data_IF_315415640434
#
_entry.id   IF_315415640434
#
_cell.length_a   1.000
_cell.length_b   1.000
_cell.length_c   1.000
_cell.angle_alpha   90.00
_cell.angle_beta   90.00
_cell.angle_gamma   90.00
#
_symmetry.space_group_name_H-M   'P 1'
#
loop_
_entity.id
_entity.type
_entity.pdbx_description
1 polymer ?
#
# COMPACT_ATOMS: atom_id res chain seq x y z
N UNK A 1 -6.74 -22.96 15.83
CA UNK A 1 -5.29 -22.83 15.15
C UNK A 1 -6.18 -21.69 13.51
N UNK A 2 -6.41 -20.22 14.42
CA UNK A 2 -6.51 -19.65 13.46
C UNK A 2 -5.85 -18.98 12.38
N UNK A 3 -5.96 -19.16 10.71
CA UNK A 3 -5.02 -18.44 9.69
C UNK A 3 -4.94 -16.99 10.43
N UNK A 4 -3.83 -16.42 10.11
CA UNK A 4 -3.30 -14.83 10.36
C UNK A 4 -4.86 -14.16 9.09
N UNK A 5 -5.15 -13.84 9.20
CA UNK A 5 -6.65 -13.74 8.63
C UNK A 5 -5.76 -11.58 8.41
N UNK A 6 -4.83 -11.67 7.13
CA UNK A 6 -4.08 -10.55 7.17
C UNK A 6 -3.06 -10.63 6.01
N UNK A 7 -3.19 -11.90 5.20
CA UNK A 7 -2.31 -11.86 3.78
C UNK A 7 -3.36 -12.14 2.75
N UNK A 8 -3.07 -11.13 1.30
CA UNK A 8 -3.16 -11.28 0.92
C UNK A 8 -3.28 -13.24 0.06
N UNK A 9 -4.49 -13.69 -0.66
CA UNK A 9 -4.69 -15.29 -0.34
C UNK A 9 -3.88 -15.51 -1.76
N UNK A 10 -2.95 -14.47 -2.80
CA UNK A 10 -2.86 -14.82 -4.30
C UNK A 10 -1.37 -15.57 -4.45
N UNK A 11 -0.67 -16.10 -3.56
CA UNK A 11 0.43 -16.79 -3.63
C UNK A 11 0.39 -18.45 -3.88
N UNK A 12 1.19 -17.97 -5.37
CA UNK A 12 0.69 -19.90 -6.17
C UNK A 12 2.20 -20.30 -5.40
N UNK A 13 2.20 -21.88 -5.27
CA UNK A 13 3.46 -22.29 -4.90
C UNK A 13 3.61 -22.45 -6.19
N UNK A 14 5.26 -21.80 -6.62
CA UNK A 14 6.17 -22.06 -7.87
C UNK A 14 6.25 -20.85 -9.16
N UNK A 15 5.78 -19.86 -9.09
CA UNK A 15 6.00 -19.50 -10.33
C UNK A 15 7.24 -17.85 -9.98
N UNK A 16 7.57 -17.51 -9.19
CA UNK A 16 8.75 -17.21 -8.08
C UNK A 16 9.74 -18.21 -7.96
N UNK A 17 10.59 -18.76 -9.05
CA UNK A 17 11.29 -20.18 -8.51
C UNK A 17 11.82 -20.50 -6.92
N UNK A 18 11.23 -21.24 -6.19
CA UNK A 18 11.59 -21.88 -5.08
C UNK A 18 11.78 -20.67 -3.65
N UNK A 19 12.13 -19.81 -4.35
CA UNK A 19 12.77 -18.60 -3.03
C UNK A 19 11.72 -17.48 -2.50
N UNK A 20 10.05 -17.59 -3.10
CA UNK A 20 9.13 -17.09 -2.11
C UNK A 20 8.19 -17.49 -1.43
N UNK A 21 8.65 -18.81 -0.58
CA UNK A 21 7.90 -19.07 0.37
C UNK A 21 7.71 -17.75 1.24
N UNK A 22 6.30 -17.80 1.19
CA UNK A 22 5.66 -16.65 2.54
C UNK A 22 6.00 -17.13 3.68
N UNK A 23 6.47 -16.53 4.31
CA UNK A 23 8.02 -16.84 5.55
C UNK A 23 6.79 -17.27 6.52
N UNK A 24 7.02 -18.53 7.48
CA UNK A 24 6.38 -18.77 8.33
C UNK A 24 6.37 -17.31 9.39
N UNK A 25 7.22 -16.58 8.88
CA UNK A 25 7.43 -15.38 10.31
C UNK A 25 6.95 -14.15 9.94
N UNK A 26 5.65 -14.64 9.62
CA UNK A 26 4.84 -13.04 9.92
C UNK A 26 4.40 -13.24 11.82
N UNK A 27 5.39 -12.65 12.19
CA UNK A 27 5.62 -12.65 13.55
C UNK A 27 5.02 -11.16 14.17
N UNK A 28 4.27 -10.75 14.54
CA UNK A 28 3.87 -9.44 14.84
C UNK A 28 4.97 -8.83 15.83
N UNK A 29 5.53 -8.11 15.76
CA UNK A 29 6.23 -7.20 16.13
C UNK A 29 5.53 -6.31 17.53
N UNK A 30 4.47 -5.54 17.24
CA UNK A 30 3.84 -4.75 17.77
C UNK A 30 2.45 -4.73 17.18
N UNK A 31 1.53 -4.44 17.79
CA UNK A 31 -0.04 -4.20 17.03
C UNK A 31 -0.03 -3.15 16.32
N UNK A 32 -0.45 -3.76 14.96
CA UNK A 32 -0.75 -3.14 13.83
C UNK A 32 0.73 -3.10 12.96
N UNK A 33 1.97 -3.76 13.36
CA UNK A 33 3.24 -3.79 12.71
C UNK A 33 3.20 -5.47 12.29
N UNK A 34 3.98 -5.49 11.16
CA UNK A 34 4.37 -6.88 10.48
C UNK A 34 5.52 -7.32 10.03
N UNK A 35 6.13 -7.82 10.39
CA UNK A 35 8.03 -7.83 9.71
C UNK A 35 8.10 -8.89 8.93
N UNK A 36 8.10 -8.31 7.83
CA UNK A 36 8.35 -8.94 6.27
C UNK A 36 9.64 -9.45 6.00
N UNK A 37 10.40 -8.91 6.55
CA UNK A 37 12.08 -9.60 6.76
C UNK A 37 12.72 -8.81 7.84
N UNK A 38 13.76 -9.56 8.51
CA UNK A 38 14.58 -9.27 9.60
C UNK A 38 15.96 -9.00 8.65
N UNK A 39 16.72 -7.73 9.31
CA UNK A 39 18.06 -7.01 8.44
C UNK A 39 18.83 -6.11 9.37
N UNK A 40 19.85 -6.34 9.41
CA UNK A 40 20.82 -5.34 10.14
C UNK A 40 21.11 -3.98 9.38
N UNK A 41 20.52 -3.87 8.16
CA UNK A 41 20.31 -2.56 7.46
C UNK A 41 19.24 -1.30 8.44
N UNK A 42 19.01 -0.16 7.31
CA UNK A 42 17.88 0.77 7.65
C UNK A 42 16.81 0.05 7.99
N UNK A 43 15.91 0.65 8.91
CA UNK A 43 14.17 0.44 9.17
C UNK A 43 13.60 1.00 7.82
N UNK A 44 12.87 0.16 7.21
CA UNK A 44 11.85 0.28 5.81
C UNK A 44 10.74 -0.36 6.41
N UNK A 45 9.52 1.09 6.59
CA UNK A 45 8.22 0.48 6.78
C UNK A 45 7.64 1.13 5.56
N UNK A 46 7.00 -0.02 5.08
CA UNK A 46 5.65 0.15 4.09
C UNK A 46 4.49 0.23 4.53
N UNK A 47 4.24 1.52 4.07
CA UNK A 47 2.66 2.36 4.28
C UNK A 47 1.84 1.66 2.60
N UNK A 48 1.01 1.24 3.11
CA UNK A 48 -0.23 0.69 2.10
C UNK A 48 -1.48 1.23 3.21
N UNK A 49 -2.49 1.45 1.74
CA UNK A 49 -3.46 1.97 1.57
C UNK A 49 -4.99 0.99 1.86
N UNK A 50 -4.26 -0.36 2.15
CA UNK A 50 -5.51 -1.34 2.19
C UNK A 50 -4.62 -2.53 2.90
N UNK A 51 -6.01 -3.08 4.31
CA UNK A 51 -6.01 -4.08 5.44
C UNK A 51 -5.03 -5.19 4.91
N UNK A 52 -4.05 -5.32 5.64
CA UNK A 52 -2.91 -6.40 5.90
C UNK A 52 -1.80 -5.99 5.26
N UNK A 53 -1.29 -7.32 4.77
CA UNK A 53 -0.14 -7.05 4.01
C UNK A 53 -0.06 -7.12 1.95
N UNK A 54 0.21 -6.01 1.91
CA UNK A 54 -0.39 -6.19 -0.12
C UNK A 54 0.55 -7.33 -0.19
N UNK A 55 0.40 -8.05 -1.22
CA UNK A 55 1.06 -8.81 -2.77
C UNK A 55 2.77 -7.47 -2.99
N UNK A 56 2.41 -6.74 -3.27
CA UNK A 56 3.64 -5.41 -3.44
C UNK A 56 4.53 -5.44 -2.40
N UNK A 57 4.05 -5.43 -1.09
CA UNK A 57 5.20 -5.06 -0.29
C UNK A 57 5.86 -6.40 0.68
N UNK A 58 4.78 -7.78 -0.31
CA UNK A 58 5.46 -9.05 0.04
C UNK A 58 6.45 -9.12 -1.11
N UNK A 59 6.82 -8.71 -2.33
CA UNK A 59 7.70 -8.88 -3.08
C UNK A 59 8.56 -7.68 -3.04
N UNK A 60 8.20 -6.87 -2.74
CA UNK A 60 9.26 -6.04 -2.25
C UNK A 60 10.07 -5.75 -1.00
N UNK A 61 9.65 -6.54 -0.04
CA UNK A 61 10.68 -6.78 0.47
C UNK A 61 12.11 -7.38 1.04
N UNK A 62 11.62 -8.88 0.02
CA UNK A 62 13.30 -9.34 0.06
C UNK A 62 14.26 -8.91 -1.24
N UNK A 63 14.03 -7.75 -1.56
CA UNK A 63 14.77 -7.05 -2.45
C UNK A 63 15.59 -5.80 -2.26
N UNK A 64 15.02 -5.64 -0.58
CA UNK A 64 15.62 -4.22 0.24
C UNK A 64 16.38 -5.14 0.92
N UNK A 65 17.35 -6.38 0.56
CA UNK A 65 18.21 -6.45 1.96
C UNK A 65 19.24 -5.81 1.51
N UNK A 66 20.05 -5.25 2.41
CA UNK A 66 20.17 -5.54 4.15
C UNK A 66 19.18 -4.87 4.92
N UNK A 67 18.14 -4.39 4.70
CA UNK A 67 17.15 -3.70 5.24
C UNK A 67 16.01 -4.46 5.97
N UNK A 68 16.05 -4.15 7.44
CA UNK A 68 14.95 -4.41 7.89
C UNK A 68 13.43 -4.14 7.49
N UNK A 69 12.35 -4.55 7.41
CA UNK A 69 11.29 -4.01 5.90
C UNK A 69 10.27 -4.87 7.53
N UNK A 70 9.17 -3.68 8.08
CA UNK A 70 7.88 -3.60 8.11
C UNK A 70 7.16 -3.06 7.28
N UNK A 71 5.66 -3.37 7.37
CA UNK A 71 4.57 -3.29 6.73
C UNK A 71 3.82 -2.65 8.09
N UNK A 72 3.17 -1.53 7.97
CA UNK A 72 2.38 -0.88 8.56
C UNK A 72 0.85 -1.41 8.50
N UNK A 73 0.03 -1.87 9.45
CA UNK A 73 -1.31 -2.52 9.13
C UNK A 73 -2.17 -1.34 8.81
N UNK A 74 -3.45 -1.49 8.21
CA UNK A 74 -4.26 -0.77 8.28
C UNK A 74 -5.38 -1.80 8.69
N UNK A 75 -5.37 -1.54 10.19
CA UNK A 75 -6.66 -2.42 10.89
C UNK A 75 -7.58 -1.58 10.96
N UNK A 76 -7.98 -2.23 12.75
CA UNK A 76 -9.64 -1.52 12.82
C UNK A 76 -9.15 -0.42 13.74
N UNK A 77 -8.12 0.08 14.10
CA UNK A 77 -7.56 1.46 14.95
C UNK A 77 -7.50 2.52 13.48
N UNK A 78 -6.79 2.18 13.01
CA UNK A 78 -6.49 2.57 11.44
C UNK A 78 -7.56 2.98 10.60
N UNK A 79 -8.81 2.35 10.78
CA UNK A 79 -9.80 2.82 10.02
C UNK A 79 -10.62 3.63 11.52
N UNK A 80 -10.58 3.36 12.70
CA UNK A 80 -11.12 4.48 13.39
C UNK A 80 -10.76 6.30 13.38
N UNK A 81 -9.49 6.04 12.59
CA UNK A 81 -8.93 7.30 12.03
C UNK A 81 -10.00 7.73 11.54
N UNK A 82 -10.16 9.70 11.68
CA UNK A 82 -11.16 10.30 10.83
C UNK A 82 -10.71 11.42 10.08
N UNK A 83 -9.07 11.31 10.17
CA UNK A 83 -8.69 12.24 9.03
C UNK A 83 -6.76 11.25 9.08
N UNK A 84 -6.67 12.32 8.02
CA UNK A 84 -5.02 11.66 7.24
C UNK A 84 -4.02 11.87 8.72
N UNK A 85 -3.82 13.27 9.11
CA UNK A 85 -3.07 13.15 10.28
C UNK A 85 -3.15 12.51 11.59
N UNK A 86 -4.42 12.16 11.78
CA UNK A 86 -4.57 11.18 13.00
C UNK A 86 -4.13 10.02 12.90
N UNK A 87 -4.58 9.51 11.37
CA UNK A 87 -4.17 7.89 10.43
C UNK A 87 -2.25 7.81 10.45
N UNK A 88 -1.93 9.03 10.71
CA UNK A 88 -0.37 8.88 10.35
C UNK A 88 0.10 9.30 11.48
N UNK A 89 -0.10 9.36 12.55
CA UNK A 89 0.31 9.40 13.91
C UNK A 89 -0.23 8.47 14.90
N UNK A 90 -0.90 7.66 14.84
CA UNK A 90 -1.02 6.15 14.84
C UNK A 90 0.29 5.44 13.69
N UNK A 91 0.37 5.56 13.00
CA UNK A 91 1.63 4.98 11.90
C UNK A 91 2.66 5.29 12.71
N UNK A 92 3.07 6.58 13.16
CA UNK A 92 4.20 7.12 13.63
C UNK A 92 4.48 6.44 14.49
N UNK A 93 3.20 6.44 16.16
CA UNK A 93 3.47 5.60 17.18
C UNK A 93 4.04 3.87 17.07
N UNK A 94 3.20 3.70 15.96
CA UNK A 94 3.55 1.86 16.03
C UNK A 94 5.01 1.65 15.20
N UNK A 95 5.46 2.58 14.35
CA UNK A 95 6.93 2.96 13.63
C UNK A 95 7.65 2.80 14.87
N UNK A 96 7.75 3.86 16.08
CA UNK A 96 8.35 4.26 16.91
C UNK A 96 8.44 3.43 17.91
N UNK A 97 7.19 2.47 18.26
CA UNK A 97 7.40 1.47 19.31
C UNK A 97 8.50 0.32 18.56
N UNK A 98 8.48 -0.48 17.21
CA UNK A 98 8.66 -1.29 17.02
C UNK A 98 10.59 -0.74 16.60
N UNK A 99 10.75 0.67 15.74
CA UNK A 99 11.96 0.96 16.07
C UNK A 99 12.92 0.54 17.64
N UNK A 100 12.06 0.97 18.37
CA UNK A 100 12.66 1.09 19.99
C UNK A 100 12.75 -0.37 20.26
N UNK A 101 12.45 -1.21 20.28
CA UNK A 101 12.33 -2.96 20.38
C UNK A 101 13.69 -3.44 19.60
N UNK A 102 13.70 -3.10 18.43
CA UNK A 102 14.57 -3.37 17.33
C UNK A 102 16.33 -2.12 17.73
N UNK A 103 15.87 -1.65 17.94
CA UNK A 103 17.17 -0.57 18.91
C UNK A 103 18.15 -0.78 19.55
N UNK A 104 19.84 -0.56 19.52
CA UNK A 104 20.49 -0.97 20.49
C UNK A 104 20.88 -0.17 21.80
N UNK A 105 21.11 -0.94 22.36
CA UNK A 105 21.19 0.09 23.76
C UNK A 105 22.66 0.46 24.02
N UNK A 106 23.07 1.93 23.88
CA UNK A 106 24.36 2.39 24.17
C UNK A 106 24.68 3.40 25.10
N UNK A 107 26.05 3.36 25.49
CA UNK A 107 26.29 4.19 26.52
C UNK A 107 25.57 5.53 27.06
N UNK A 108 25.25 5.93 25.76
CA UNK A 108 24.36 7.35 25.83
C UNK A 108 22.97 6.93 25.71
N UNK A 109 22.25 6.00 25.94
CA UNK A 109 21.37 5.74 25.60
C UNK A 109 20.60 4.82 24.25
N UNK A 110 19.40 4.92 24.40
CA UNK A 110 18.85 4.63 22.97
C UNK A 110 19.27 5.29 21.54
N UNK A 111 19.64 4.37 21.14
CA UNK A 111 19.91 4.77 19.36
C UNK A 111 19.20 4.16 18.41
N UNK A 112 18.49 5.13 17.83
CA UNK A 112 16.68 4.39 17.08
C UNK A 112 18.09 4.22 15.67
N UNK A 113 17.40 2.64 15.01
CA UNK A 113 18.24 2.72 13.58
C UNK A 113 17.69 4.14 12.82
N UNK A 114 18.00 3.94 11.58
CA UNK A 114 17.54 5.28 10.44
C UNK A 114 16.39 4.71 9.89
N UNK A 115 15.91 5.49 9.37
CA UNK A 115 14.38 5.61 9.65
C UNK A 115 14.15 5.09 8.32
N UNK A 116 13.61 4.66 6.99
CA UNK A 116 12.78 5.13 6.03
C UNK A 116 11.24 4.81 5.89
N UNK A 117 10.49 5.62 5.37
CA UNK A 117 8.90 5.30 5.45
C UNK A 117 8.68 5.23 3.82
N UNK A 118 8.33 4.44 3.64
CA UNK A 118 7.93 4.15 1.97
C UNK A 118 6.22 4.14 1.84
N UNK A 119 5.70 4.90 0.96
CA UNK A 119 4.23 4.95 0.26
C UNK A 119 3.95 4.06 -0.77
N UNK A 120 2.94 3.46 -1.30
CA UNK A 120 2.30 3.20 -1.90
C UNK A 120 0.97 3.43 -2.56
N UNK A 121 0.67 4.15 -3.66
CA UNK A 121 -1.02 4.89 -3.83
C UNK A 121 -1.04 5.64 -2.60
N UNK A 122 -2.38 5.09 -2.16
CA UNK A 122 -2.94 5.87 -1.07
C UNK A 122 -1.81 6.03 -0.03
N UNK A 123 -0.64 5.51 -0.14
CA UNK A 123 0.16 5.11 1.00
C UNK A 123 0.90 5.89 0.86
N UNK A 124 1.31 6.97 -0.37
CA UNK A 124 2.17 7.70 -0.51
C UNK A 124 1.57 9.30 0.23
N UNK A 125 0.53 9.35 0.67
CA UNK A 125 -0.24 10.51 0.77
C UNK A 125 -0.20 10.04 3.01
N UNK A 126 0.05 8.82 2.88
CA UNK A 126 -0.19 9.01 4.42
C UNK A 126 1.27 8.62 4.71
N UNK A 127 2.32 8.08 4.51
CA UNK A 127 3.55 8.49 4.18
C UNK A 127 4.91 9.96 4.49
N UNK A 128 4.05 10.21 3.28
CA UNK A 128 4.44 12.09 3.66
C UNK A 128 4.03 12.39 4.94
N UNK A 129 2.74 12.44 5.02
CA UNK A 129 2.11 13.46 6.79
C UNK A 129 3.32 12.78 7.90
N UNK A 130 3.05 11.34 7.37
CA UNK A 130 4.11 10.31 9.04
C UNK A 130 5.42 11.22 8.66
N UNK A 131 6.10 11.77 7.49
CA UNK A 131 7.03 12.28 7.32
C UNK A 131 7.51 13.45 8.17
N UNK A 132 5.96 14.29 7.89
CA UNK A 132 6.22 15.61 7.96
C UNK A 132 6.14 15.55 9.91
N UNK A 133 5.16 14.48 10.72
CA UNK A 133 5.25 14.59 11.90
C UNK A 133 6.62 13.62 12.56
N UNK A 134 7.39 13.27 11.77
CA UNK A 134 8.25 12.60 12.47
C UNK A 134 9.20 13.92 12.29
N UNK A 135 9.62 14.67 11.57
CA UNK A 135 10.26 15.54 11.18
C UNK A 135 9.67 16.90 12.51
N UNK A 136 8.49 16.87 12.51
CA UNK A 136 8.53 18.10 13.84
C UNK A 136 8.68 17.60 15.09
N UNK A 137 8.92 16.52 15.06
CA UNK A 137 9.45 15.60 16.22
C UNK A 137 10.61 15.28 16.29
N UNK A 138 11.61 16.33 14.93
CA UNK A 138 12.99 16.47 15.44
C UNK A 138 13.83 14.81 15.16
N UNK A 139 13.06 13.95 14.43
CA UNK A 139 13.79 12.70 14.01
C UNK A 139 13.83 12.67 12.47
N UNK A 140 15.06 12.29 12.14
CA UNK A 140 15.64 12.10 11.04
C UNK A 140 14.80 11.09 9.73
N UNK A 141 14.65 10.93 8.78
CA UNK A 141 13.76 9.78 8.33
C UNK A 141 13.71 9.74 6.40
N UNK A 142 14.07 9.22 5.99
CA UNK A 142 13.83 9.03 4.45
C UNK A 142 12.50 8.85 4.01
N UNK A 143 12.04 9.61 3.04
CA UNK A 143 10.82 9.33 2.06
C UNK A 143 11.24 8.36 0.87
N UNK A 144 10.01 7.42 1.30
CA UNK A 144 10.42 7.33 -0.60
C UNK A 144 8.73 6.86 -1.31
N UNK A 145 8.45 7.05 -2.00
CA UNK A 145 7.23 7.89 -2.85
C UNK A 145 7.29 6.19 -3.85
N UNK A 146 6.28 5.09 -4.19
CA UNK A 146 5.90 4.53 -5.10
C UNK A 146 5.12 4.67 -6.45
N UNK A 147 5.20 4.94 -7.41
CA UNK A 147 4.11 5.17 -8.12
C UNK A 147 4.03 4.49 -9.04
N UNK A 148 3.21 3.31 -8.85
CA UNK A 148 2.31 2.17 -9.72
C UNK A 148 1.24 3.42 -9.96
N UNK A 149 1.44 3.56 -11.28
CA UNK A 149 0.21 4.15 -11.80
C UNK A 149 -1.14 4.25 -11.32
N UNK A 150 -1.44 5.37 -10.51
CA UNK A 150 -2.90 5.73 -10.11
C UNK A 150 -2.64 6.75 -9.79
N UNK A 151 -2.63 8.02 -11.02
CA UNK A 151 -2.93 9.34 -11.13
C UNK A 151 -2.86 10.19 -9.64
N UNK A 152 -1.71 10.55 -9.48
CA UNK A 152 -1.53 11.90 -8.37
C UNK A 152 -1.47 13.14 -9.07
N UNK A 153 -2.09 13.97 -8.47
CA UNK A 153 -2.87 14.28 -7.84
C UNK A 153 -4.18 13.39 -8.52
N UNK A 154 -5.00 12.70 -7.72
CA UNK A 154 -6.49 11.93 -7.90
C UNK A 154 -6.85 11.99 -8.89
N UNK A 155 -7.34 11.98 -9.89
CA UNK A 155 -8.46 12.87 -10.86
C UNK A 155 -9.67 13.38 -9.96
N UNK A 156 -9.24 14.63 -10.56
CA UNK A 156 -10.00 15.78 -9.25
C UNK A 156 -11.49 14.99 -8.23
N UNK A 157 -11.78 15.19 -7.21
CA UNK A 157 -13.25 14.92 -6.35
C UNK A 157 -14.11 14.56 -7.28
N UNK A 158 -15.11 13.98 -6.97
CA UNK A 158 -16.45 13.78 -7.41
C UNK A 158 -17.54 14.50 -7.32
N UNK A 159 -17.12 15.65 -6.80
CA UNK A 159 -17.83 16.87 -6.34
C UNK A 159 -18.30 17.74 -8.16
N UNK A 160 -19.59 17.27 -8.05
CA UNK A 160 -20.28 18.52 -9.46
C UNK A 160 -20.43 19.62 -9.07
N UNK A 161 -19.98 19.74 -7.77
CA UNK A 161 -20.38 21.08 -7.27
C UNK A 161 -19.00 22.09 -7.06
N UNK A 162 -17.51 21.60 -6.79
CA UNK A 162 -16.47 22.41 -7.03
C UNK A 162 -16.09 23.03 -8.01
N UNK A 163 -16.10 24.07 -7.80
CA UNK A 163 -16.28 25.14 -9.05
C UNK A 163 -14.23 25.57 -10.06
N UNK A 164 -13.87 25.12 -8.99
CA UNK A 164 -12.44 25.40 -9.30
C UNK A 164 -11.50 24.08 -9.24
N UNK A 165 -11.45 23.03 -10.41
CA UNK A 165 -10.85 22.26 -10.45
C UNK A 165 -9.25 22.62 -10.66
N UNK A 166 -7.57 22.89 -10.02
CA UNK A 166 -6.82 23.56 -10.23
C UNK A 166 -6.21 23.30 -11.57
N UNK A 167 -6.25 24.02 -12.22
CA UNK A 167 -5.62 24.90 -13.86
C UNK A 167 -4.43 23.34 -13.83
N UNK A 168 -4.53 22.38 -14.80
CA UNK A 168 -3.63 21.38 -14.92
C UNK A 168 -3.43 19.92 -14.23
N UNK A 169 -4.55 19.93 -13.28
CA UNK A 169 -5.25 18.47 -13.48
C UNK A 169 -5.83 17.77 -14.27
N UNK A 170 -4.97 16.75 -15.17
CA UNK A 170 -6.19 16.31 -16.52
C UNK A 170 -7.25 15.74 -15.84
N UNK A 171 -8.17 16.30 -16.53
CA UNK A 171 -9.76 15.97 -16.17
C UNK A 171 -9.37 14.09 -15.87
N UNK A 172 -10.31 13.50 -14.99
CA UNK A 172 -10.28 12.12 -15.21
C UNK A 172 -11.36 11.91 -16.56
N UNK A 173 -10.17 10.40 -17.12
CA UNK A 173 -11.20 9.93 -18.62
C UNK A 173 -12.81 10.06 -17.71
N UNK A 174 -13.45 10.60 -18.60
CA UNK A 174 -14.94 10.40 -18.16
C UNK A 174 -15.05 8.93 -18.57
N UNK A 175 -16.26 8.30 -17.50
CA UNK A 175 -16.23 6.79 -17.72
C UNK A 175 -15.68 5.80 -16.75
N UNK A 176 -14.58 6.47 -16.02
CA UNK A 176 -13.94 5.93 -15.24
C UNK A 176 -14.77 5.99 -13.61
N UNK A 177 -15.99 6.75 -13.50
CA UNK A 177 -16.92 6.63 -11.72
C UNK A 177 -17.22 5.76 -11.33
N UNK A 178 -17.34 4.41 -12.19
CA UNK A 178 -17.10 2.79 -11.19
C UNK A 178 -16.27 2.62 -10.86
N UNK A 179 -14.44 3.16 -11.32
CA UNK A 179 -13.58 2.75 -10.53
C UNK A 179 -13.41 3.19 -9.13
N UNK A 180 -13.58 2.00 -7.92
CA UNK A 180 -12.96 2.16 -6.67
C UNK A 180 -13.97 1.03 -5.92
N UNK A 181 -13.96 1.09 -4.52
CA UNK A 181 -14.44 -0.04 -3.78
C UNK A 181 -13.90 -1.55 -4.05
N UNK A 182 -15.00 -2.37 -4.56
CA UNK A 182 -14.88 -3.86 -4.89
C UNK A 182 -14.31 -3.75 -6.30
N UNK A 183 -14.65 -3.11 -7.21
CA UNK A 183 -14.21 -3.25 -8.61
C UNK A 183 -12.70 -2.73 -8.59
N UNK A 184 -12.13 -1.82 -8.21
CA UNK A 184 -10.77 -1.37 -8.33
C UNK A 184 -10.10 -2.92 -7.91
N UNK A 185 -10.36 -3.16 -6.40
CA UNK A 185 -9.74 -3.81 -5.62
C UNK A 185 -9.72 -5.10 -6.08
N UNK A 186 -11.01 -6.02 -6.86
CA UNK A 186 -10.67 -7.17 -7.76
C UNK A 186 -9.53 -7.09 -8.99
N UNK A 187 -9.52 -5.73 -9.44
CA UNK A 187 -8.81 -5.70 -10.52
C UNK A 187 -7.31 -5.59 -10.22
N UNK A 188 -7.23 -4.80 -8.75
CA UNK A 188 -5.61 -4.84 -8.17
C UNK A 188 -5.03 -6.56 -7.66
N UNK A 189 -6.30 -7.10 -7.22
CA UNK A 189 -6.08 -8.93 -6.95
C UNK A 189 -6.13 -9.45 -8.51
N UNK A 190 -6.53 -9.52 -9.27
CA UNK A 190 -6.38 -9.81 -10.85
C UNK A 190 -4.57 -9.41 -11.14
N UNK A 191 -4.26 -8.25 -11.17
CA UNK A 191 -2.41 -7.71 -11.34
C UNK A 191 -2.15 -8.62 -10.59
N UNK A 192 -2.61 -8.52 -8.78
CA UNK A 192 -1.15 -9.36 -8.07
C UNK A 192 -1.39 -10.60 -8.56
N UNK A 193 -2.54 -11.56 -8.85
CA UNK A 193 -2.25 -12.52 -10.09
C UNK A 193 -1.68 -12.61 -10.97
N UNK A 194 -0.85 -11.64 -11.54
CA UNK A 194 0.13 -12.02 -12.85
C UNK A 194 -1.16 -11.99 -14.37
N UNK A 195 -2.23 -10.96 -13.81
CA UNK A 195 -3.65 -11.17 -14.95
C UNK A 195 -3.36 -9.50 -15.39
N UNK A 196 -2.49 -8.75 -15.71
CA UNK A 196 -2.23 -7.56 -15.63
C UNK A 196 -2.89 -6.79 -16.85
N UNK A 197 -2.76 -7.37 -17.82
CA UNK A 197 -3.38 -7.43 -19.21
C UNK A 197 -5.23 -7.30 -19.22
N UNK A 198 -4.92 -8.55 -18.61
CA UNK A 198 -6.98 -8.97 -18.42
C UNK A 198 -7.38 -7.87 -17.76
N UNK A 199 -6.79 -7.35 -16.47
CA UNK A 199 -7.61 -6.32 -15.51
C UNK A 199 -7.59 -4.49 -16.90
N UNK A 200 -6.89 -4.40 -17.58
CA UNK A 200 -5.79 -3.49 -17.81
C UNK A 200 -7.29 -3.54 -19.57
N UNK A 201 -7.32 -4.49 -19.98
CA UNK A 201 -9.10 -4.33 -20.70
C UNK A 201 -10.21 -4.47 -20.05
N UNK A 202 -10.35 -5.04 -18.87
CA UNK A 202 -11.71 -4.85 -18.23
C UNK A 202 -11.37 -3.15 -17.58
N UNK A 203 -10.49 -2.52 -17.26
CA UNK A 203 -10.74 -1.01 -17.00
C UNK A 203 -11.08 -0.34 -18.93
N UNK A 204 -10.52 -0.16 -19.76
CA UNK A 204 -10.62 -0.39 -20.83
C UNK A 204 -12.27 -0.76 -21.01
N UNK A 205 -12.66 -1.87 -21.26
CA UNK A 205 -13.98 -2.03 -21.24
C UNK A 205 -15.07 -1.31 -20.69
N UNK A 206 -15.23 -0.83 -19.19
CA UNK A 206 -15.21 -0.59 -18.12
C UNK A 206 -15.62 1.30 -18.64
N UNK A 207 -14.58 1.81 -19.23
CA UNK A 207 -14.44 3.16 -19.70
C UNK A 207 -15.30 3.32 -20.62
N UNK A 208 -15.58 1.90 -21.72
CA UNK A 208 -16.76 1.84 -22.94
C UNK A 208 -18.24 1.45 -22.27
N UNK A 209 -18.65 1.15 -20.92
CA UNK A 209 -19.54 1.06 -20.96
C UNK A 209 -19.91 1.81 -19.34
N UNK A 210 -21.00 2.88 -19.67
CA UNK A 210 -21.08 3.57 -18.25
C UNK A 210 -21.08 2.91 -16.88
N UNK A 211 -21.35 2.07 -16.90
CA UNK A 211 -21.18 0.91 -15.34
C UNK A 211 -20.66 -0.42 -15.83
N UNK A 212 -19.90 -0.84 -14.57
CA UNK A 212 -19.62 -1.96 -14.33
C UNK A 212 -20.41 -2.57 -12.86
N UNK A 213 -20.91 -3.87 -13.68
CA UNK A 213 -21.49 -4.86 -12.06
C UNK A 213 -20.08 -5.33 -11.65
N UNK A 214 -20.23 -4.82 -9.99
CA UNK A 214 -18.73 -5.21 -9.01
C UNK A 214 -19.01 -6.86 -8.90
N UNK A 215 -20.29 -7.47 -9.08
CA UNK A 215 -20.29 -8.81 -9.13
C UNK A 215 -20.12 -9.68 -9.88
N UNK A 216 -20.47 -8.86 -11.28
CA UNK A 216 -19.81 -10.02 -12.47
C UNK A 216 -18.50 -9.10 -12.42
N UNK A 217 -17.42 -8.30 -12.32
CA UNK A 217 -16.37 -8.30 -12.46
C UNK A 217 -15.62 -9.08 -11.44
N UNK A 218 -16.24 -8.97 -9.72
CA UNK A 218 -15.33 -10.14 -9.00
C UNK A 218 -15.51 -11.78 -9.41
N UNK A 219 -16.27 -11.47 -9.66
CA UNK A 219 -16.78 -13.03 -10.48
C UNK A 219 -15.90 -13.59 -11.28
N UNK A 220 -15.60 -13.39 -12.17
CA UNK A 220 -14.40 -13.21 -13.54
C UNK A 220 -13.39 -13.51 -12.73
N UNK A 221 -12.96 -12.64 -12.51
CA UNK A 221 -11.82 -12.48 -11.87
C UNK A 221 -11.39 -13.15 -10.33
N UNK A 222 -12.36 -14.04 -9.82
CA UNK A 222 -12.05 -15.59 -8.85
C UNK A 222 -12.13 -16.93 -10.38
N UNK A 223 -13.01 -16.47 -10.83
CA UNK A 223 -12.79 -17.94 -11.83
C UNK A 223 -11.70 -17.86 -12.90
N UNK A 224 -11.50 -17.18 -13.37
CA UNK A 224 -10.54 -16.89 -14.54
C UNK A 224 -8.81 -16.94 -13.48
N UNK A 225 -8.92 -16.16 -12.59
CA UNK A 225 -7.56 -15.83 -12.25
C UNK A 225 -7.50 -16.72 -10.78
N UNK A 226 -8.24 -15.80 -9.34
CA UNK A 226 -8.09 -16.13 -8.14
C UNK A 226 -7.90 -17.90 -7.89
N UNK A 227 -8.83 -18.52 -8.29
CA UNK A 227 -9.25 -19.97 -7.95
C UNK A 227 -8.20 -20.73 -8.27
N UNK A 228 -6.85 -20.38 -9.19
CA UNK A 228 -6.04 -21.10 -9.83
C UNK A 228 -5.08 -21.14 -8.16
N UNK A 229 -5.02 -19.99 -7.67
CA UNK A 229 -4.17 -20.01 -6.09
C UNK A 229 -4.40 -20.16 -4.65
N UNK A 230 -5.59 -21.54 -5.56
CA UNK A 230 -6.50 -22.52 -4.05
C UNK A 230 -7.24 -21.61 -2.73
N UNK A 231 -7.43 -20.61 -3.33
CA UNK A 231 -8.04 -19.76 -2.52
C UNK A 231 -9.88 -19.81 -2.69
N UNK A 232 -10.40 -19.72 -1.37
CA UNK A 232 -12.00 -20.58 -1.97
C UNK A 232 -13.00 -18.72 -2.33
N UNK A 233 -13.73 -18.99 -3.22
CA UNK A 233 -14.87 -18.12 -3.40
C UNK A 233 -15.09 -16.95 -2.36
N UNK A 234 -15.30 -17.48 -1.17
CA UNK A 234 -15.50 -17.40 0.60
C UNK A 234 -14.76 -16.00 0.32
N UNK A 235 -13.54 -16.60 0.76
CA UNK A 235 -12.48 -15.88 1.11
C UNK A 235 -12.04 -14.69 0.20
N UNK A 236 -11.79 -15.21 -1.31
CA UNK A 236 -11.72 -14.00 -1.91
C UNK A 236 -12.55 -12.80 -2.02
N UNK A 237 -14.22 -13.34 -1.84
CA UNK A 237 -14.80 -12.30 -2.16
C UNK A 237 -15.11 -11.45 -0.65
N UNK A 238 -14.62 -12.32 0.57
CA UNK A 238 -14.73 -11.30 2.04
C UNK A 238 -13.30 -9.95 1.86
N UNK A 239 -11.84 -10.98 0.96
CA UNK A 239 -11.55 -9.99 1.15
C UNK A 239 -11.22 -8.73 -0.12
N UNK A 240 -12.34 -8.87 -1.05
CA UNK A 240 -12.26 -7.88 -1.89
C UNK A 240 -13.52 -6.97 -1.40
N UNK A 241 -14.66 -7.20 -0.69
CA UNK A 241 -15.35 -6.17 0.38
C UNK A 241 -14.79 -5.86 1.49
N UNK A 242 -13.74 -6.47 2.13
CA UNK A 242 -13.04 -5.70 3.18
C UNK A 242 -11.87 -4.72 2.48
N UNK A 243 -11.35 -4.84 1.82
CA UNK A 243 -10.05 -4.36 0.80
C UNK A 243 -10.75 -2.90 0.27
N UNK A 244 -12.26 -3.27 -0.32
CA UNK A 244 -12.58 -1.79 -1.00
C UNK A 244 -13.53 -1.25 0.08
N UNK A 245 -13.84 -1.46 0.80
CA UNK A 245 -14.33 -0.24 2.14
C UNK A 245 -12.94 0.45 2.75
N UNK A 246 -12.27 -0.38 2.88
CA UNK A 246 -10.88 0.48 2.88
C UNK A 246 -10.30 1.62 2.13
N UNK A 247 -10.63 0.99 0.80
CA UNK A 247 -9.93 1.67 -0.66
C UNK A 247 -10.68 2.99 -0.29
N UNK A 248 -12.32 2.88 -0.61
CA UNK A 248 -13.27 3.96 -0.28
C UNK A 248 -12.87 5.10 1.01
N UNK A 249 -12.79 4.47 2.03
CA UNK A 249 -12.74 5.44 3.42
C UNK A 249 -10.86 5.67 3.25
N UNK A 250 -10.69 5.55 2.52
CA UNK A 250 -8.98 6.07 2.49
C UNK A 250 -9.04 7.41 1.27
N UNK A 251 -9.64 6.91 0.28
CA UNK A 251 -9.78 8.32 -1.40
C UNK A 251 -10.83 8.99 -0.16
N UNK A 252 -11.68 8.93 0.62
CA UNK A 252 -12.54 9.83 1.04
C UNK A 252 -11.42 10.74 2.02
N UNK A 253 -10.66 9.97 2.72
CA UNK A 253 -9.40 10.60 4.05
C UNK A 253 -9.16 11.80 2.53
N UNK A 254 -8.40 11.26 2.13
CA UNK A 254 -7.07 11.84 1.06
C UNK A 254 -8.30 12.89 0.56
N UNK A 255 -8.92 12.84 -0.25
CA UNK A 255 -9.75 13.53 -0.84
C UNK A 255 -9.97 14.71 0.03
N UNK A 256 -10.22 14.99 1.23
CA UNK A 256 -10.59 16.42 2.33
C UNK A 256 -9.16 16.20 2.72
N UNK A 257 -7.99 15.97 2.39
CA UNK A 257 -6.79 15.97 3.01
C UNK A 257 -5.94 17.31 2.27
N UNK A 258 -5.74 18.21 3.24
CA UNK A 258 -4.59 18.81 2.34
C UNK A 258 -3.36 19.06 3.48
N UNK A 259 -2.23 18.96 2.70
CA UNK A 259 -0.78 18.50 3.63
C UNK A 259 -0.54 20.60 3.93
N UNK A 260 -0.17 20.12 5.26
CA UNK A 260 -0.04 21.88 5.83
C UNK A 260 1.72 22.14 6.02
N UNK A 261 2.12 21.30 4.69
CA UNK A 261 3.47 21.78 4.52
C UNK A 261 4.95 20.97 3.74
N UNK A 262 5.50 21.19 3.00
CA UNK A 262 6.64 19.86 2.37
C UNK A 262 7.56 19.43 3.30
N UNK A 263 7.55 18.30 3.25
CA UNK A 263 8.61 17.29 3.99
C UNK A 263 9.85 18.18 3.54
N UNK A 264 11.12 18.60 4.45
CA UNK A 264 12.23 18.73 3.98
C UNK A 264 13.27 18.09 4.05
N UNK A 265 12.81 16.74 4.25
CA UNK A 265 14.21 15.60 4.47
C UNK A 265 14.11 15.18 2.75
N UNK A 266 15.04 13.74 3.03
CA UNK A 266 15.65 13.68 1.86
C UNK A 266 14.16 12.36 1.57
N UNK A 267 13.70 12.42 -0.02
CA UNK A 267 12.83 12.06 -0.36
C UNK A 267 13.20 11.37 -1.51
N UNK A 268 12.87 10.51 -2.12
CA UNK A 268 13.48 9.54 -3.27
C UNK A 268 11.83 9.41 -4.35
N UNK A 269 12.06 9.27 -5.64
CA UNK A 269 10.41 8.85 -6.59
C UNK A 269 10.83 7.31 -6.89
N UNK A 270 10.14 6.28 -6.81
CA UNK A 270 10.46 5.34 -7.61
C UNK A 270 9.09 4.94 -8.60
N UNK A 271 9.34 5.75 -9.76
CA UNK A 271 8.63 5.68 -11.19
C UNK A 271 8.50 4.36 -11.78
N UNK A 272 7.90 3.49 -11.86
CA UNK A 272 7.65 2.03 -12.70
C UNK A 272 7.57 2.53 -14.21
N UNK A 273 8.32 2.62 -15.19
CA UNK A 273 8.35 2.77 -16.42
C UNK A 273 8.01 1.17 -17.01
N UNK A 274 6.17 0.97 -16.96
CA UNK A 274 5.88 -0.30 -16.85
C UNK A 274 6.38 -1.48 -15.77
N UNK A 275 5.55 -2.63 -15.45
CA UNK A 275 5.59 -3.65 -14.66
C UNK A 275 6.69 -3.77 -13.40
N UNK A 276 6.87 -3.85 -12.66
CA UNK A 276 7.82 -4.22 -11.39
C UNK A 276 9.12 -4.85 -11.43
N UNK A 277 9.52 -5.00 -12.66
CA UNK A 277 10.88 -5.75 -12.95
C UNK A 277 12.34 -4.47 -12.92
N UNK A 278 12.04 -3.07 -12.01
CA UNK A 278 13.09 -2.62 -12.47
C UNK A 278 13.35 -2.33 -10.44
N UNK A 279 12.64 -2.42 -10.12
CA UNK A 279 12.63 -2.10 -8.31
C UNK A 279 13.72 -2.23 -7.92
N UNK A 280 14.54 -3.14 -8.06
CA UNK A 280 16.11 -3.66 -7.55
C UNK A 280 17.00 -2.31 -7.34
N UNK A 281 17.08 -2.22 -8.54
CA UNK A 281 18.05 -1.00 -9.13
C UNK A 281 17.82 0.06 -8.56
N UNK A 282 16.85 0.74 -8.19
CA UNK A 282 17.09 1.98 -7.05
C UNK A 282 17.22 1.68 -5.70
N UNK A 283 17.31 0.44 -5.11
CA UNK A 283 18.24 0.66 -3.57
C UNK A 283 19.42 0.07 -3.20
N UNK A 284 20.29 0.44 -4.62
CA UNK A 284 21.85 0.01 -4.42
C UNK A 284 21.95 1.49 -4.14
N UNK A 285 22.52 1.76 -3.02
CA UNK A 285 23.42 3.04 -2.54
C UNK A 285 24.85 2.65 -3.54
N UNK A 286 25.21 3.87 -4.28
CA UNK A 286 26.54 4.13 -4.92
C UNK A 286 27.37 4.31 -3.17
#
# INVERSE_FOLDING_TARGET
PGLIAGISPFYPPGSLGDQVRIPDYLSQASPGVAILRRGSGPHVYLVHGLPGVDVTQAIIAPLLAPCHVCALIYDEDAWRCNSIPQLARLLCERLLQEARQAGTESEDGLVLPQLAITGCSFGCVIAHEMALQLEQAGLDSKLVLFSLDASWPPLAPWSSNSPEVPVGVPDRPKGCEWLGGDVETALLAARASGATEWAQREVERGASQESLDADDVLMRVFWEHARHFGVSFRNFNDFVKKAGRCSDRLRTLVGSYTPKGTFSGRTEFVMTKGAWADVPSLFRSD
#
